data_IF_169947638854
#
_entry.id   IF_169947638854
#
_cell.length_a   1.000
_cell.length_b   1.000
_cell.length_c   1.000
_cell.angle_alpha   90.00
_cell.angle_beta   90.00
_cell.angle_gamma   90.00
#
_symmetry.space_group_name_H-M   'P 1'
#
loop_
_entity.id
_entity.type
_entity.pdbx_description
1 polymer ?
#
# COMPACT_ATOMS: atom_id res chain seq x y z
N UNK A 1 12.05 -1.37 27.48
CA UNK A 1 11.53 -1.45 26.29
C UNK A 1 11.38 -2.68 26.52
N UNK A 2 10.17 -3.77 26.75
CA UNK A 2 10.29 -4.97 27.53
C UNK A 2 10.32 -5.69 26.04
N UNK A 3 11.34 -6.72 25.84
CA UNK A 3 12.10 -7.52 24.91
C UNK A 3 11.25 -8.63 24.61
N UNK A 4 9.89 -8.43 24.27
CA UNK A 4 8.70 -10.22 23.87
C UNK A 4 9.43 -11.02 23.65
N UNK A 5 9.93 -12.68 23.65
CA UNK A 5 10.44 -13.22 22.84
C UNK A 5 9.05 -13.28 21.99
N UNK A 6 9.64 -13.01 20.71
CA UNK A 6 8.22 -13.43 19.42
C UNK A 6 7.68 -12.18 18.11
N UNK A 7 7.95 -10.81 19.38
CA UNK A 7 7.30 -10.15 18.69
C UNK A 7 7.95 -9.93 17.21
N UNK A 8 9.33 -10.32 16.65
CA UNK A 8 10.08 -10.18 15.54
C UNK A 8 9.14 -11.02 14.51
N UNK A 9 8.83 -12.29 15.09
CA UNK A 9 8.45 -13.43 14.30
C UNK A 9 6.52 -12.75 14.16
N UNK A 10 5.85 -12.25 14.85
CA UNK A 10 4.36 -11.76 14.89
C UNK A 10 4.87 -10.59 13.99
N UNK A 11 5.66 -9.52 14.02
CA UNK A 11 5.65 -8.95 12.82
C UNK A 11 6.26 -9.00 11.30
N UNK A 12 7.31 -9.83 11.29
CA UNK A 12 7.12 -10.62 10.42
C UNK A 12 6.03 -11.53 9.55
N UNK A 13 5.19 -12.27 10.53
CA UNK A 13 4.15 -12.92 10.06
C UNK A 13 3.52 -11.68 9.52
N UNK A 14 2.87 -11.01 10.37
CA UNK A 14 1.92 -9.66 9.59
C UNK A 14 2.16 -8.81 8.15
N UNK A 15 3.67 -8.57 8.46
CA UNK A 15 3.71 -7.93 7.02
C UNK A 15 4.19 -8.61 5.57
N UNK A 16 4.48 -10.18 5.87
CA UNK A 16 4.65 -10.76 4.75
C UNK A 16 4.41 -12.27 4.19
N UNK A 17 3.44 -12.21 5.57
CA UNK A 17 2.40 -13.89 5.71
C UNK A 17 0.89 -13.96 5.52
N UNK A 18 0.49 -12.73 6.31
CA UNK A 18 -0.68 -12.30 6.37
C UNK A 18 -2.03 -12.87 5.40
N UNK A 19 -2.00 -12.66 4.50
CA UNK A 19 -3.51 -12.47 3.34
C UNK A 19 -3.03 -13.83 2.61
N UNK A 20 -1.67 -14.27 2.22
CA UNK A 20 -1.17 -15.90 1.80
C UNK A 20 -1.92 -17.08 2.75
N UNK A 21 -1.50 -16.54 4.13
CA UNK A 21 -1.77 -17.62 5.39
C UNK A 21 -3.49 -17.48 5.51
N UNK A 22 -4.18 -15.95 5.34
CA UNK A 22 -6.32 -16.51 5.38
C UNK A 22 -6.27 -16.99 4.56
N UNK A 23 -5.71 -16.32 3.08
CA UNK A 23 -6.20 -17.28 1.95
C UNK A 23 -6.02 -19.11 1.72
N UNK A 24 -4.92 -19.63 2.79
CA UNK A 24 -4.82 -21.26 2.62
C UNK A 24 -5.72 -21.70 3.52
N UNK A 25 -5.65 -20.84 4.70
CA UNK A 25 -6.43 -21.17 5.62
C UNK A 25 -8.14 -21.50 5.10
N UNK A 26 -8.99 -20.85 4.44
CA UNK A 26 -10.19 -20.37 3.91
C UNK A 26 -10.17 -20.91 2.26
N UNK A 27 -9.12 -22.03 1.95
CA UNK A 27 -9.31 -23.21 0.60
C UNK A 27 -9.18 -22.24 -0.26
N UNK A 28 -8.84 -20.47 -0.75
CA UNK A 28 -9.11 -19.41 -1.80
C UNK A 28 -7.74 -19.84 -2.55
N UNK A 29 -8.23 -20.13 -3.85
CA UNK A 29 -7.67 -20.20 -4.63
C UNK A 29 -7.15 -18.48 -5.19
N UNK A 30 -5.67 -18.08 -4.86
CA UNK A 30 -5.17 -16.81 -5.51
C UNK A 30 -3.73 -17.13 -5.90
N UNK A 31 -3.33 -16.17 -6.37
CA UNK A 31 -2.40 -15.78 -7.08
C UNK A 31 -1.36 -14.67 -6.84
N UNK A 32 -0.30 -14.35 -6.56
CA UNK A 32 0.26 -12.94 -6.71
C UNK A 32 -0.25 -11.70 -7.16
N UNK A 33 -0.40 -10.54 -6.86
CA UNK A 33 -0.29 -9.13 -7.49
C UNK A 33 0.72 -8.59 -8.16
N UNK A 34 0.60 -8.35 -9.19
CA UNK A 34 1.63 -7.63 -10.11
C UNK A 34 1.52 -6.46 -9.32
N UNK A 35 2.93 -5.56 -9.80
CA UNK A 35 3.03 -4.23 -9.61
C UNK A 35 1.87 -3.28 -9.90
N UNK A 36 1.72 -3.56 -11.31
CA UNK A 36 0.15 -2.60 -11.66
C UNK A 36 -1.06 -2.54 -10.87
N UNK A 37 -0.91 -3.86 -10.45
CA UNK A 37 -2.43 -4.31 -9.44
C UNK A 37 -2.69 -3.60 -7.85
N UNK A 38 -1.32 -4.13 -7.65
CA UNK A 38 -0.93 -3.49 -6.59
C UNK A 38 -1.08 -1.74 -6.41
N UNK A 39 -0.55 -0.90 -7.05
CA UNK A 39 -0.39 0.47 -7.24
C UNK A 39 -2.02 0.86 -7.55
N UNK A 40 -2.37 -0.05 -8.53
CA UNK A 40 -3.95 0.68 -8.22
C UNK A 40 -4.57 0.38 -7.38
N UNK A 41 -4.72 -0.63 -6.28
CA UNK A 41 -5.15 -1.20 -5.23
C UNK A 41 -4.86 -0.22 -4.59
N UNK A 42 -3.24 0.12 -4.21
CA UNK A 42 -2.95 0.82 -2.96
C UNK A 42 -3.61 2.68 -3.39
N UNK A 43 -3.37 3.01 -4.44
CA UNK A 43 -3.91 4.25 -5.18
C UNK A 43 -5.28 4.47 -4.29
N UNK A 44 -6.51 3.32 -4.55
CA UNK A 44 -7.86 3.58 -4.81
C UNK A 44 -7.81 3.54 -3.05
N UNK A 45 -7.14 2.60 -2.66
CA UNK A 45 -7.66 2.44 -0.80
C UNK A 45 -7.17 3.88 -0.08
N UNK A 46 -5.80 4.09 -0.60
CA UNK A 46 -5.35 5.40 -0.20
C UNK A 46 -5.94 6.72 0.08
N UNK A 47 -6.93 6.71 -1.40
CA UNK A 47 -7.61 7.79 -1.98
C UNK A 47 -9.03 7.78 -1.02
N UNK A 48 -9.43 6.56 -0.48
CA UNK A 48 -10.52 6.68 0.47
C UNK A 48 -10.08 6.68 1.50
N UNK A 49 -8.84 6.61 1.75
CA UNK A 49 -8.64 6.50 3.81
C UNK A 49 -7.92 7.92 3.70
N UNK A 50 -7.75 8.84 2.77
CA UNK A 50 -7.19 10.38 2.79
C UNK A 50 -7.61 10.96 3.71
N UNK A 51 -6.90 11.98 4.53
CA UNK A 51 -7.50 12.95 5.49
C UNK A 51 -7.77 14.09 4.21
N UNK A 52 -8.36 15.46 5.30
CA UNK A 52 -8.59 16.62 4.31
C UNK A 52 -7.30 17.09 4.14
N UNK A 53 -5.64 16.98 4.37
CA UNK A 53 -4.83 16.59 3.70
C UNK A 53 -4.40 15.91 2.57
N UNK A 54 -5.07 15.25 2.26
CA UNK A 54 -4.63 14.10 1.48
C UNK A 54 -3.31 12.99 1.63
N UNK A 55 -3.23 12.93 2.58
CA UNK A 55 -2.29 12.06 3.21
C UNK A 55 -3.18 10.48 3.95
N UNK A 56 -2.96 9.81 4.03
CA UNK A 56 -2.76 7.98 4.03
C UNK A 56 -2.25 7.33 4.74
N UNK A 57 -2.80 7.02 6.21
CA UNK A 57 -1.71 6.05 6.59
C UNK A 57 -1.09 4.59 5.78
N UNK A 58 0.08 4.39 5.66
CA UNK A 58 0.29 3.59 5.10
C UNK A 58 0.20 1.81 5.06
N UNK A 59 0.08 1.89 6.52
CA UNK A 59 -0.09 0.11 7.40
C UNK A 59 -1.77 0.10 6.76
N UNK A 60 -2.82 1.28 7.32
CA UNK A 60 -4.32 1.27 6.48
C UNK A 60 -4.60 1.00 5.15
N UNK A 61 -3.92 1.54 4.05
CA UNK A 61 -4.00 1.36 2.53
C UNK A 61 -3.35 0.01 2.29
N UNK A 62 -2.17 0.07 2.50
CA UNK A 62 -1.93 -1.65 2.27
C UNK A 62 -3.09 -2.59 3.02
N UNK A 63 -3.76 -2.83 4.21
CA UNK A 63 -4.60 -3.49 4.50
C UNK A 63 -5.49 -3.72 3.79
N UNK A 64 -6.04 -2.28 3.56
CA UNK A 64 -7.60 -1.94 2.83
C UNK A 64 -7.12 -2.20 1.21
N UNK A 65 -6.21 -2.41 0.27
CA UNK A 65 -5.54 -2.69 -0.91
C UNK A 65 -5.48 -4.08 -0.76
N UNK A 66 -4.63 -4.88 -0.18
CA UNK A 66 -4.65 -6.36 0.19
C UNK A 66 -6.18 -6.70 0.43
N UNK A 67 -6.92 -6.30 0.82
CA UNK A 67 -8.23 -7.09 1.38
C UNK A 67 -9.34 -7.08 -0.03
N UNK A 68 -9.01 -5.96 -0.68
CA UNK A 68 -9.79 -5.36 -2.17
C UNK A 68 -8.78 -6.72 -3.03
N UNK A 69 -7.93 -6.81 -3.04
CA UNK A 69 -7.08 -7.82 -4.25
C UNK A 69 -7.88 -9.23 -4.09
N UNK A 70 -7.37 -9.37 -2.40
CA UNK A 70 -7.60 -10.66 -2.47
C UNK A 70 -9.31 -11.10 -2.33
N UNK A 71 -9.80 -10.65 -1.87
CA UNK A 71 -11.37 -10.49 -2.06
C UNK A 71 -12.00 -10.92 -3.31
N UNK A 72 -11.86 -9.54 -4.03
CA UNK A 72 -12.53 -8.96 -5.34
C UNK A 72 -11.90 -9.87 -6.46
N UNK A 73 -10.88 -10.05 -6.73
CA UNK A 73 -9.71 -9.92 -7.66
C UNK A 73 -8.81 -11.32 -7.58
N UNK A 74 -8.91 -12.47 -6.50
CA UNK A 74 -8.20 -13.52 -6.05
C UNK A 74 -6.40 -13.01 -5.62
N UNK A 75 -6.14 -11.81 -5.79
CA UNK A 75 -5.00 -11.77 -5.34
C UNK A 75 -3.86 -11.10 -4.25
N UNK A 76 -3.29 -11.61 -3.73
CA UNK A 76 -2.42 -11.54 -2.53
C UNK A 76 -1.40 -10.34 -3.10
N UNK A 77 -1.52 -9.27 -1.96
CA UNK A 77 -0.68 -8.16 -1.51
C UNK A 77 -0.45 -7.88 -0.05
N UNK A 78 0.78 -8.61 0.13
CA UNK A 78 1.17 -8.31 1.50
C UNK A 78 1.69 -7.00 2.15
N UNK A 79 1.48 -6.37 3.29
CA UNK A 79 1.71 -5.37 3.92
C UNK A 79 3.41 -4.77 3.31
N UNK A 80 4.30 -5.56 3.71
CA UNK A 80 5.62 -5.69 3.31
C UNK A 80 5.45 -5.60 2.05
N UNK A 81 5.24 -6.09 0.79
CA UNK A 81 5.74 -5.58 -0.41
C UNK A 81 4.84 -4.41 -0.23
N UNK A 82 3.48 -4.08 -0.33
CA UNK A 82 3.05 -3.03 -0.51
C UNK A 82 3.88 -1.48 -0.09
N UNK A 83 4.37 -1.67 1.26
CA UNK A 83 5.84 -0.47 1.57
C UNK A 83 6.95 -0.72 0.66
N UNK A 84 7.29 -1.53 -0.25
CA UNK A 84 8.53 -1.99 -1.31
C UNK A 84 7.93 -0.93 -2.24
N UNK A 85 6.55 -1.40 -2.58
CA UNK A 85 6.16 -0.85 -3.89
C UNK A 85 5.79 0.66 -3.68
N UNK A 86 5.39 1.20 -3.04
CA UNK A 86 5.17 2.36 -2.52
C UNK A 86 6.58 3.24 -2.62
N UNK A 87 7.41 2.49 -1.94
CA UNK A 87 9.25 3.28 -2.21
C UNK A 87 9.69 3.02 -3.11
N UNK A 88 9.72 2.10 -4.49
CA UNK A 88 10.10 2.16 -5.83
C UNK A 88 9.24 3.04 -6.43
N UNK A 89 8.19 2.99 -6.42
CA UNK A 89 6.85 3.99 -7.18
C UNK A 89 7.07 5.57 -6.85
N UNK A 90 7.39 5.87 -5.40
CA UNK A 90 8.39 7.19 -5.03
C UNK A 90 9.22 7.30 -5.98
N UNK A 91 10.23 6.82 -5.65
CA UNK A 91 11.76 6.61 -6.58
C UNK A 91 11.35 7.02 -8.32
N UNK A 92 10.36 6.14 -8.62
CA UNK A 92 10.60 6.46 -10.13
C UNK A 92 9.35 7.88 -10.46
N UNK A 93 8.11 7.98 -9.79
CA UNK A 93 7.34 8.77 -9.68
C UNK A 93 7.37 9.41 -8.81
N UNK A 94 8.22 10.65 -8.18
CA UNK A 94 8.04 11.69 -7.07
C UNK A 94 6.87 12.54 -7.63
N UNK A 95 6.28 12.97 -8.13
CA UNK A 95 5.11 13.45 -9.05
C UNK A 95 3.52 12.80 -8.89
N UNK A 96 3.66 11.73 -8.80
CA UNK A 96 2.84 10.64 -8.81
C UNK A 96 2.26 10.30 -6.95
N UNK A 97 3.32 10.17 -6.75
CA UNK A 97 3.56 9.47 -5.19
C UNK A 97 4.30 10.52 -4.03
N UNK A 98 3.81 10.76 -2.93
CA UNK A 98 4.75 10.97 -2.05
C UNK A 98 4.42 10.57 -0.41
N UNK A 99 5.59 10.00 0.72
CA UNK A 99 5.52 9.49 1.56
C UNK A 99 6.07 10.59 2.95
N UNK A 100 5.92 10.61 4.32
CA UNK A 100 6.42 11.60 5.18
C UNK A 100 6.43 10.21 6.37
N UNK A 101 7.78 10.71 6.38
CA UNK A 101 8.25 9.42 7.95
C UNK A 101 7.54 9.83 9.27
N UNK A 102 7.38 9.35 10.36
CA UNK A 102 7.48 9.71 11.69
C UNK A 102 8.72 9.79 12.11
N UNK A 103 8.61 10.04 13.57
CA UNK A 103 9.48 10.77 14.34
C UNK A 103 10.93 9.64 14.56
N UNK A 104 10.60 8.20 14.24
CA UNK A 104 11.83 7.07 14.15
C UNK A 104 12.29 7.33 12.49
N UNK A 105 12.03 8.24 12.03
CA UNK A 105 12.20 7.42 10.30
C UNK A 105 11.66 6.49 9.75
N UNK A 106 10.35 5.96 10.00
CA UNK A 106 9.53 4.87 9.68
C UNK A 106 8.67 5.58 8.43
N UNK A 107 8.40 4.91 7.64
CA UNK A 107 7.31 5.54 6.58
C UNK A 107 5.54 5.11 7.11
N UNK A 108 5.13 6.42 7.25
CA UNK A 108 3.89 6.16 7.77
C UNK A 108 2.98 6.67 7.51
N UNK A 109 2.74 7.91 6.27
CA UNK A 109 1.94 8.00 5.65
C UNK A 109 2.04 8.21 3.92
N UNK A 110 1.19 8.43 3.03
CA UNK A 110 1.10 8.36 1.82
C UNK A 110 0.31 9.75 0.57
N UNK A 111 1.03 10.14 0.03
CA UNK A 111 -0.45 10.58 -0.65
C UNK A 111 -0.13 10.74 -2.14
N UNK A 112 -0.94 10.23 -2.57
CA UNK A 112 -1.38 9.98 -4.12
C UNK A 112 -1.48 11.06 -4.60
N UNK A 113 -0.58 11.99 -5.63
CA UNK A 113 -1.44 13.08 -6.44
C UNK A 113 -1.61 12.84 -7.80
N UNK A 114 -2.66 14.19 -7.70
CA UNK A 114 -3.69 13.72 -8.90
C UNK A 114 -2.39 14.41 -10.54
N UNK A 115 -2.74 13.83 -11.48
CA UNK A 115 -2.02 14.22 -12.86
C UNK A 115 -2.01 15.53 -12.69
N UNK A 116 -1.11 16.09 -13.25
CA UNK A 116 -1.11 18.27 -13.57
C UNK A 116 -2.65 17.43 -14.53
N UNK A 117 -3.18 18.73 -14.59
CA UNK A 117 -3.95 18.74 -15.53
C UNK A 117 -3.25 19.40 -16.62
N UNK A 118 -3.53 19.44 -17.71
CA UNK A 118 -3.02 19.87 -18.81
C UNK A 118 -3.88 20.90 -19.32
N UNK A 119 -3.59 22.05 -18.87
CA UNK A 119 -4.72 23.16 -19.14
C UNK A 119 -4.45 23.21 -20.77
N UNK A 120 -5.53 22.89 -21.79
CA UNK A 120 -5.51 23.23 -22.93
C UNK A 120 -4.86 24.70 -23.45
N UNK A 121 -4.24 24.32 -24.55
CA UNK A 121 -3.03 25.29 -24.92
C UNK A 121 -3.98 26.42 -25.79
N UNK A 122 -4.01 27.39 -25.30
CA UNK A 122 -4.92 28.64 -25.74
C UNK A 122 -4.57 28.23 -27.18
N UNK A 123 -5.62 28.45 -28.30
CA UNK A 123 -5.56 28.51 -29.74
C UNK A 123 -4.92 30.04 -30.40
N UNK A 124 -4.43 30.08 -31.24
CA UNK A 124 -3.93 31.49 -31.85
C UNK A 124 -5.11 32.40 -32.29
#
# INVERSE_FOLDING_TARGET
MVDWPGLDATDHFLENRFFATLAGIHGLRVRDATDEDARAALREAGGQLSSTLGYSPIKDASLLGGIRLLFAQGKVLEPGRSHDILRSWQKAAPDVVRFTVDRMGELAYVKFLKPAVTLPTPRP
#
